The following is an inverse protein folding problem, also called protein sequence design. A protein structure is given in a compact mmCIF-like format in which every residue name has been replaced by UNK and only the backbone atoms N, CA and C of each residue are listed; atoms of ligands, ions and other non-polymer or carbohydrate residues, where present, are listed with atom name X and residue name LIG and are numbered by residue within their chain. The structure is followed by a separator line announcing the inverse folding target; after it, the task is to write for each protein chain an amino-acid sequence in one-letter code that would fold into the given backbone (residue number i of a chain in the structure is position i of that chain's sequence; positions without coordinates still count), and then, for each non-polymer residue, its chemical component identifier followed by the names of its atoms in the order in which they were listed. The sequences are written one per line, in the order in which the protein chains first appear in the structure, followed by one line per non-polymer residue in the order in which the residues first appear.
data_IF_614781349120
#
_entry.id   IF_614781349120
#
_cell.length_a   1.000
_cell.length_b   1.000
_cell.length_c   1.000
_cell.angle_alpha   90.00
_cell.angle_beta   90.00
_cell.angle_gamma   90.00
#
_symmetry.space_group_name_H-M   'P 1'
#
loop_
_entity.id
_entity.type
_entity.pdbx_description
1 polymer ?
#
# COMPACT_ATOMS: atom_id res chain seq x y z
N UNK A 1 5.81 -19.05 -4.81
CA UNK A 1 5.03 -18.40 -4.47
C UNK A 1 5.30 -16.89 -4.72
N UNK A 2 3.91 -16.57 -4.25
CA UNK A 2 3.66 -14.90 -4.88
C UNK A 2 4.01 -13.99 -3.96
N UNK A 3 4.64 -13.79 -2.61
CA UNK A 3 5.12 -12.64 -1.74
C UNK A 3 6.45 -12.03 -1.99
N UNK A 4 7.03 -12.60 -2.98
CA UNK A 4 8.23 -12.39 -3.39
C UNK A 4 8.54 -10.68 -3.53
N UNK A 5 9.76 -9.98 -2.86
CA UNK A 5 10.02 -8.69 -3.78
C UNK A 5 9.07 -7.44 -3.53
N UNK A 6 7.74 -7.95 -2.70
CA UNK A 6 6.58 -7.16 -2.18
C UNK A 6 7.21 -5.58 -1.58
N UNK A 7 6.81 -4.41 -2.14
CA UNK A 7 6.87 -3.03 -1.86
C UNK A 7 5.90 -2.05 -1.38
N UNK A 8 4.84 -2.88 -1.22
CA UNK A 8 3.67 -2.16 -0.74
C UNK A 8 2.91 -3.13 -0.53
N UNK A 9 1.65 -2.95 0.66
CA UNK A 9 0.93 -3.79 1.03
C UNK A 9 -0.65 -2.82 0.77
N UNK A 10 -1.56 -3.06 -0.19
CA UNK A 10 -3.17 -2.82 0.49
C UNK A 10 -3.64 -4.07 1.10
N UNK A 11 -3.73 -3.96 2.36
CA UNK A 11 -4.88 -4.65 3.05
C UNK A 11 -6.50 -4.05 2.88
N UNK A 12 -7.08 -5.00 2.29
CA UNK A 12 -8.91 -4.55 2.24
C UNK A 12 -9.37 -5.66 3.24
N UNK A 13 -10.73 -4.90 3.30
CA UNK A 13 -11.67 -5.55 4.07
C UNK A 13 -12.93 -5.05 3.81
N UNK A 14 -14.05 -5.97 4.05
CA UNK A 14 -15.27 -5.19 4.19
C UNK A 14 -16.09 -4.71 5.13
N UNK A 15 -16.42 -3.38 4.82
CA UNK A 15 -17.01 -2.90 6.12
C UNK A 15 -18.46 -3.32 6.65
N UNK A 16 -19.14 -3.85 5.99
CA UNK A 16 -20.48 -4.60 6.39
C UNK A 16 -19.63 -6.40 7.10
N UNK A 17 -18.34 -6.25 7.04
CA UNK A 17 -18.13 -7.52 7.51
C UNK A 17 -17.22 -7.60 8.43
N UNK A 18 -17.33 -7.52 9.83
CA UNK A 18 -16.61 -7.11 11.35
C UNK A 18 -15.21 -8.36 11.21
N UNK A 19 -15.58 -9.79 10.87
CA UNK A 19 -14.50 -10.75 10.53
C UNK A 19 -13.54 -10.16 9.56
N UNK A 20 -13.94 -9.65 8.47
CA UNK A 20 -12.98 -9.47 7.17
C UNK A 20 -12.02 -8.29 7.78
N UNK A 21 -12.16 -7.02 8.76
CA UNK A 21 -11.12 -6.20 8.98
C UNK A 21 -10.47 -6.77 10.34
N UNK A 22 -11.04 -7.64 10.68
CA UNK A 22 -9.80 -9.11 12.20
C UNK A 22 -9.05 -9.84 11.12
N UNK A 23 -9.43 -10.50 10.00
CA UNK A 23 -8.04 -11.10 9.31
C UNK A 23 -7.44 -10.29 8.43
N UNK A 24 -7.48 -8.92 8.90
CA UNK A 24 -6.01 -8.40 8.59
C UNK A 24 -5.02 -8.54 8.79
N UNK A 25 -4.76 -8.76 10.36
CA UNK A 25 -3.96 -8.72 10.94
C UNK A 25 -3.26 -10.23 10.92
N UNK A 26 -3.75 -11.51 10.20
CA UNK A 26 -3.54 -12.54 10.11
C UNK A 26 -2.97 -12.89 8.58
N UNK A 27 -3.44 -11.88 7.38
CA UNK A 27 -2.93 -11.64 6.27
C UNK A 27 -1.85 -10.49 6.45
N UNK A 28 -2.05 -9.68 7.17
CA UNK A 28 -0.60 -8.81 7.19
C UNK A 28 0.75 -10.00 7.91
N UNK A 29 0.56 -10.54 8.38
CA UNK A 29 1.67 -11.37 8.90
C UNK A 29 2.49 -12.32 8.00
N UNK A 30 1.14 -12.91 7.62
CA UNK A 30 1.54 -13.94 6.47
C UNK A 30 1.89 -13.13 5.27
N UNK A 31 1.91 -11.82 4.60
CA UNK A 31 2.73 -11.24 3.74
C UNK A 31 4.05 -10.79 4.11
N UNK A 32 3.99 -10.55 5.36
CA UNK A 32 5.26 -9.80 5.90
C UNK A 32 6.29 -10.67 6.10
N UNK A 33 5.83 -11.47 7.36
CA UNK A 33 7.14 -13.13 7.60
C UNK A 33 6.79 -13.74 6.99
N UNK A 34 7.99 -14.10 6.18
CA UNK A 34 8.51 -14.89 4.42
C UNK A 34 8.82 -15.94 5.24
N UNK A 35 9.92 -16.35 6.65
CA UNK A 35 10.33 -17.33 7.20
C UNK A 35 9.99 -18.04 8.34
N UNK A 36 8.88 -17.22 8.90
CA UNK A 36 8.29 -18.61 9.94
C UNK A 36 7.34 -19.60 9.50
N UNK A 37 8.32 -20.55 9.65
CA UNK A 37 7.87 -21.80 9.36
C UNK A 37 6.20 -21.98 10.28
N UNK A 38 4.86 -22.36 9.49
CA UNK A 38 3.79 -22.19 10.17
C UNK A 38 3.94 -23.23 11.61
N UNK A 39 4.43 -22.88 12.42
CA UNK A 39 4.12 -23.32 13.60
C UNK A 39 2.58 -23.22 14.29
N UNK A 40 1.93 -24.19 14.44
CA UNK A 40 0.31 -23.88 14.86
C UNK A 40 0.14 -23.51 15.91
N UNK A 41 0.75 -22.54 16.23
CA UNK A 41 0.74 -21.75 17.86
C UNK A 41 1.20 -19.96 16.92
N UNK A 42 -0.07 -19.05 16.37
CA UNK A 42 0.16 -17.54 16.46
C UNK A 42 -1.58 -17.33 16.14
N UNK A 43 -2.14 -17.68 16.79
CA UNK A 43 -3.63 -17.50 15.76
C UNK A 43 -4.62 -18.22 17.38
N UNK A 44 -3.98 -17.86 18.89
CA UNK A 44 -5.11 -17.62 19.57
C UNK A 44 -5.66 -16.13 19.85
N UNK A 45 -6.76 -15.82 19.59
CA UNK A 45 -7.23 -14.75 20.45
C UNK A 45 -6.91 -13.73 21.45
N UNK A 46 -5.79 -12.71 21.38
CA UNK A 46 -5.03 -12.30 22.40
C UNK A 46 -4.13 -11.15 21.58
N UNK A 47 -3.11 -11.95 21.43
CA UNK A 47 -1.97 -10.71 21.82
C UNK A 47 -1.53 -10.42 20.09
N UNK A 48 -1.72 -9.73 19.35
CA UNK A 48 -1.25 -8.75 18.18
C UNK A 48 -0.28 -8.17 18.91
N UNK A 49 1.21 -8.39 18.59
CA UNK A 49 2.12 -7.33 19.48
C UNK A 49 2.34 -6.45 18.26
N UNK A 50 1.82 -5.13 18.70
CA UNK A 50 1.98 -3.50 18.00
C UNK A 50 3.89 -3.50 17.85
N UNK A 51 4.47 -3.87 18.33
CA UNK A 51 5.89 -3.69 17.94
C UNK A 51 6.48 -4.62 16.81
N UNK A 52 6.02 -5.41 16.38
CA UNK A 52 5.95 -6.11 15.17
C UNK A 52 5.68 -5.58 14.06
N UNK A 53 4.98 -4.13 13.86
CA UNK A 53 4.40 -3.40 13.15
C UNK A 53 5.36 -2.45 12.64
N UNK A 54 5.79 -1.92 13.86
CA UNK A 54 6.57 -0.28 14.62
C UNK A 54 8.01 -0.88 13.52
N UNK A 55 8.47 -1.86 13.21
CA UNK A 55 9.85 -2.45 12.19
C UNK A 55 9.57 -2.43 11.18
N UNK A 56 8.58 -2.40 11.07
CA UNK A 56 7.84 -3.10 9.47
C UNK A 56 8.41 -1.94 8.32
N UNK A 57 9.52 -2.30 7.53
CA UNK A 57 9.55 -0.87 6.46
C UNK A 57 8.48 -0.83 5.29
N UNK A 58 7.75 -1.88 5.24
CA UNK A 58 6.72 -2.03 3.64
C UNK A 58 5.90 -1.12 4.32
N UNK A 59 5.66 -0.30 3.38
CA UNK A 59 4.52 0.85 3.61
C UNK A 59 3.08 0.20 3.36
N UNK A 60 2.11 0.27 4.41
CA UNK A 60 0.96 -0.03 4.24
C UNK A 60 -0.23 0.72 4.21
N UNK A 61 -1.37 0.26 3.34
CA UNK A 61 -2.47 1.18 2.96
C UNK A 61 -3.87 0.24 3.35
N UNK A 62 -4.70 0.74 4.35
CA UNK A 62 -6.29 -0.20 4.60
C UNK A 62 -7.07 0.60 3.45
N UNK A 63 -8.04 -0.58 2.87
CA UNK A 63 -9.29 -0.08 2.17
C UNK A 63 -10.33 -0.89 2.81
N UNK A 64 -11.47 0.36 3.60
CA UNK A 64 -12.70 -0.63 3.80
C UNK A 64 -13.56 -0.53 2.23
N UNK A 65 -14.15 -1.73 2.29
CA UNK A 65 -15.17 -1.24 0.96
C UNK A 65 -16.39 -1.76 1.21
N UNK A 66 -17.39 -1.39 0.30
CA UNK A 66 -18.75 -1.14 0.88
C UNK A 66 -19.59 0.02 1.48
N UNK A 67 -18.86 0.93 1.42
CA UNK A 67 -18.75 2.13 2.56
C UNK A 67 -20.61 2.58 1.85
N UNK A 68 -21.24 2.39 0.92
CA UNK A 68 -22.32 2.78 0.19
C UNK A 68 -23.44 1.33 1.20
N UNK A 69 -23.16 0.63 1.52
CA UNK A 69 -23.91 -0.29 2.17
C UNK A 69 -24.03 -0.25 3.90
N UNK A 70 -23.31 0.52 4.36
CA UNK A 70 -22.99 1.16 6.14
C UNK A 70 -24.46 2.30 5.82
N UNK A 71 -25.40 1.63 6.61
CA UNK A 71 -26.20 2.93 7.13
C UNK A 71 -25.71 4.27 7.99
N UNK A 72 -26.39 4.95 7.32
CA UNK A 72 -25.36 6.46 7.95
C UNK A 72 -25.87 6.55 9.47
N UNK A 73 -26.66 5.74 10.49
CA UNK A 73 -26.75 5.73 12.14
C UNK A 73 -25.64 4.57 12.52
N UNK A 74 -24.97 3.73 12.15
CA UNK A 74 -23.62 3.20 12.05
C UNK A 74 -22.98 3.43 11.58
N UNK A 75 -22.46 4.75 10.92
CA UNK A 75 -21.27 4.66 9.85
C UNK A 75 -20.25 5.22 10.96
N UNK A 76 -20.50 6.35 11.73
CA UNK A 76 -19.19 6.68 13.08
C UNK A 76 -19.16 5.28 13.36
N UNK A 77 -19.46 4.71 13.89
CA UNK A 77 -19.30 3.28 14.81
C UNK A 77 -18.27 2.92 14.08
N UNK A 78 -18.67 2.01 12.54
CA UNK A 78 -17.87 1.01 11.88
C UNK A 78 -16.09 1.87 11.14
N UNK A 79 -16.42 3.31 11.11
CA UNK A 79 -15.38 4.04 10.91
C UNK A 79 -14.38 4.29 12.01
N UNK A 80 -14.81 4.69 13.20
CA UNK A 80 -14.18 4.42 14.52
C UNK A 80 -13.67 3.42 14.96
N UNK A 81 -14.18 2.41 14.59
CA UNK A 81 -13.73 0.97 14.96
C UNK A 81 -12.64 0.32 14.15
N UNK A 82 -12.24 0.88 13.12
CA UNK A 82 -11.26 0.36 11.47
C UNK A 82 -10.20 1.44 12.09
N UNK A 83 -10.99 2.90 12.39
CA UNK A 83 -9.52 3.58 13.02
C UNK A 83 -8.36 3.09 13.57
N UNK A 84 -8.84 2.48 14.83
CA UNK A 84 -7.97 1.81 15.93
C UNK A 84 -7.02 0.87 15.24
N UNK A 85 -7.65 -0.37 14.15
CA UNK A 85 -6.86 -1.14 13.61
C UNK A 85 -5.78 -0.46 12.64
N UNK A 86 -6.31 0.97 11.70
CA UNK A 86 -5.58 1.17 10.93
C UNK A 86 -4.16 1.81 12.11
N UNK A 87 -4.44 2.00 13.05
CA UNK A 87 -3.44 2.78 13.96
C UNK A 87 -2.41 1.85 14.04
N UNK A 88 -3.11 0.38 14.04
CA UNK A 88 -2.00 -0.69 14.88
C UNK A 88 -1.09 -0.70 13.57
N UNK A 89 -1.48 -0.82 12.52
CA UNK A 89 -0.70 -0.98 11.40
C UNK A 89 0.45 0.32 10.61
N UNK A 90 0.12 1.48 11.32
CA UNK A 90 0.99 2.63 11.52
C UNK A 90 0.65 2.67 9.51
N UNK A 91 -0.64 2.68 9.43
CA UNK A 91 -1.03 2.62 8.05
C UNK A 91 -2.13 3.90 7.48
N UNK A 92 -2.35 4.13 6.40
CA UNK A 92 -3.53 5.13 6.01
C UNK A 92 -4.62 4.59 5.59
N UNK A 93 -6.11 4.95 5.59
CA UNK A 93 -7.03 4.90 5.67
C UNK A 93 -7.54 5.35 4.17
N UNK A 94 -8.62 5.05 3.72
CA UNK A 94 -9.25 4.92 3.01
C UNK A 94 -10.61 4.04 2.58
N UNK A 95 -11.92 4.70 2.76
CA UNK A 95 -13.07 3.67 2.68
C UNK A 95 -13.73 4.11 1.50
N UNK A 96 -14.26 3.21 1.11
CA UNK A 96 -15.14 3.55 -0.53
C UNK A 96 -16.28 2.62 -0.27
N UNK A 97 -17.00 3.33 -1.86
CA UNK A 97 -17.52 2.46 -2.31
C UNK A 97 -16.89 2.05 -4.20
N UNK A 98 -16.34 0.57 -4.08
CA UNK A 98 -15.67 0.10 -5.00
C UNK A 98 -16.58 0.43 -6.72
N UNK A 99 -17.95 0.69 -6.25
CA UNK A 99 -18.62 0.66 -7.89
C UNK A 99 -19.02 2.05 -8.30
N UNK A 100 -18.50 2.87 -7.47
CA UNK A 100 -18.99 4.21 -7.69
C UNK A 100 -17.23 5.35 -7.48
N UNK A 101 -17.00 5.58 -9.42
CA UNK A 101 -15.80 5.90 -9.56
C UNK A 101 -15.62 7.46 -8.77
N UNK A 102 -16.28 8.03 -8.13
CA UNK A 102 -16.42 9.45 -7.39
C UNK A 102 -15.46 9.33 -6.89
N UNK A 103 -15.57 7.85 -5.88
CA UNK A 103 -14.80 8.14 -4.43
C UNK A 103 -13.25 8.08 -4.94
N UNK A 104 -12.69 7.77 -5.95
CA UNK A 104 -10.95 8.06 -6.43
C UNK A 104 -10.46 9.06 -7.81
N UNK A 105 -12.08 9.78 -7.94
CA UNK A 105 -11.72 10.88 -8.80
C UNK A 105 -10.46 12.01 -8.74
N UNK A 106 -10.02 12.11 -9.92
CA UNK A 106 -8.99 13.18 -9.48
C UNK A 106 -9.14 14.39 -8.46
N UNK A 107 -8.55 15.08 -7.57
CA UNK A 107 -8.71 16.01 -6.94
C UNK A 107 -9.51 15.44 -5.33
N UNK A 108 -10.17 14.47 -5.73
CA UNK A 108 -10.30 13.85 -4.51
C UNK A 108 -9.35 13.53 -3.03
N UNK A 109 -9.76 13.74 -1.74
CA UNK A 109 -8.92 13.49 -0.86
C UNK A 109 -8.46 12.04 -0.79
N UNK A 110 -9.15 11.23 -1.29
CA UNK A 110 -9.06 9.79 -1.41
C UNK A 110 -7.80 10.05 -2.67
N UNK A 111 -7.93 10.04 -3.70
CA UNK A 111 -7.12 10.04 -4.86
C UNK A 111 -5.34 10.37 -4.35
N UNK A 112 -5.91 11.83 -2.97
CA UNK A 112 -4.17 12.37 -2.71
C UNK A 112 -4.09 11.19 -1.99
N UNK A 113 -4.52 10.52 -0.53
CA UNK A 113 -4.04 9.29 -0.19
C UNK A 113 -3.26 8.44 -0.99
N UNK A 114 -4.07 8.15 -1.90
CA UNK A 114 -3.57 6.86 -2.80
C UNK A 114 -2.20 7.61 -3.31
N UNK A 115 -2.46 8.40 -4.14
CA UNK A 115 -1.01 9.15 -4.75
C UNK A 115 -0.22 9.19 -3.60
N UNK A 116 0.11 9.71 -2.67
CA UNK A 116 1.12 9.33 -1.24
C UNK A 116 1.66 7.94 -0.80
N UNK A 117 0.50 7.35 -0.90
CA UNK A 117 0.50 5.51 -0.60
C UNK A 117 1.66 5.44 -1.83
N UNK A 118 1.18 5.81 -2.81
CA UNK A 118 2.57 5.08 -4.27
C UNK A 118 3.99 5.58 -3.71
N UNK A 119 3.57 7.63 -3.57
CA UNK A 119 4.72 7.69 -3.70
C UNK A 119 5.50 7.34 -2.62
N UNK A 120 5.20 6.89 -1.43
CA UNK A 120 5.34 6.73 -0.10
C UNK A 120 6.73 5.20 -0.72
N UNK A 121 5.91 4.19 -1.11
CA UNK A 121 6.46 3.23 -1.43
C UNK A 121 7.56 3.08 -2.54
N UNK A 122 7.70 4.04 -3.36
CA UNK A 122 8.40 4.16 -4.21
C UNK A 122 9.69 4.92 -3.42
N UNK A 123 9.72 5.50 -2.74
CA UNK A 123 10.68 6.21 -1.84
C UNK A 123 10.96 5.40 -0.62
N UNK A 124 10.50 4.04 -0.68
CA UNK A 124 10.99 3.63 0.23
C UNK A 124 12.04 2.33 -0.35
N UNK A 125 11.41 2.39 -1.36
CA UNK A 125 11.63 1.22 -2.26
C UNK A 125 12.79 1.66 -2.61
N UNK A 126 13.13 3.12 -3.74
CA UNK A 126 14.64 3.61 -4.22
C UNK A 126 15.41 4.82 -3.30
N UNK A 127 14.91 5.37 -2.67
CA UNK A 127 15.32 6.66 -2.02
C UNK A 127 15.92 6.19 -0.82
N UNK A 128 15.45 5.95 0.33
CA UNK A 128 15.55 5.17 1.71
C UNK A 128 16.94 4.24 1.47
N UNK A 129 17.33 3.73 0.74
CA UNK A 129 18.15 2.91 0.32
C UNK A 129 19.40 3.28 -0.29
N UNK A 130 19.71 4.33 -0.21
CA UNK A 130 20.42 4.97 -1.26
C UNK A 130 21.81 6.27 -0.46
N UNK A 131 21.53 5.71 1.16
CA UNK A 131 22.21 6.27 1.68
C UNK A 131 23.87 6.16 1.64
N UNK A 132 23.81 5.62 0.74
CA UNK A 132 25.17 5.00 -0.08
C UNK A 132 25.28 4.39 -1.81
N UNK A 133 24.85 5.14 -2.77
CA UNK A 133 25.67 4.75 -4.02
C UNK A 133 24.01 5.25 -4.63
N UNK A 134 24.32 6.57 -5.67
CA UNK A 134 22.60 6.75 -6.65
C UNK A 134 23.43 5.89 -7.43
N UNK A 135 23.06 4.90 -8.50
CA UNK A 135 23.12 4.26 -9.72
C UNK A 135 23.05 5.09 -10.77
N UNK A 136 23.76 5.81 -11.44
CA UNK A 136 23.12 7.05 -12.67
C UNK A 136 22.22 6.36 -13.20
N UNK A 137 21.44 6.87 -13.33
CA UNK A 137 20.55 6.51 -14.52
C UNK A 137 21.03 7.03 -15.76
N UNK A 138 21.43 5.73 -16.48
CA UNK A 138 21.64 5.62 -17.70
C UNK A 138 20.41 6.29 -18.61
N UNK A 139 20.97 7.50 -19.50
CA UNK A 139 19.81 8.23 -20.27
C UNK A 139 19.92 7.43 -21.14
N UNK A 140 18.78 6.91 -21.84
CA UNK A 140 18.25 5.60 -22.89
C UNK A 140 18.15 6.56 -23.94
N UNK A 141 19.77 6.60 -24.45
CA UNK A 141 19.87 7.97 -25.70
C UNK A 141 19.08 7.71 -27.05
N UNK A 142 17.62 8.45 -26.97
CA UNK A 142 16.81 8.67 -27.93
C UNK A 142 17.93 8.36 -29.50
N UNK A 143 17.89 7.49 -30.09
CA UNK A 143 18.80 7.12 -31.28
C UNK A 143 17.22 7.98 -32.54
N UNK A 144 17.30 8.86 -33.07
CA UNK A 144 16.15 9.25 -33.89
C UNK A 144 16.30 10.94 -34.14
N UNK A 145 16.62 10.92 -35.30
CA UNK A 145 17.32 12.50 -36.29
C UNK A 145 18.33 12.61 -36.28
N UNK A 146 18.66 12.97 -37.81
CA UNK A 146 19.96 14.21 -38.19
C UNK A 146 20.95 13.05 -39.07
N UNK A 147 20.62 12.44 -39.99
CA UNK A 147 21.36 12.35 -41.07
C UNK A 147 20.94 13.73 -42.08
N UNK A 148 22.07 15.42 -41.87
CA UNK A 148 22.17 15.83 -42.97
C UNK A 148 23.75 15.92 -43.29
N UNK A 149 23.61 16.02 -44.64
CA UNK A 149 24.93 15.90 -45.65
C UNK A 149 25.35 17.23 -45.36
N UNK A 150 26.81 17.10 -45.13
CA UNK A 150 28.11 18.08 -45.68
C UNK A 150 28.74 17.37 -46.67
N UNK A 151 28.50 18.15 -48.13
CA UNK A 151 29.48 18.02 -49.47
C UNK A 151 30.98 19.38 -48.98
N UNK A 152 32.24 18.84 -48.70
CA UNK A 152 33.48 19.59 -49.32
C UNK A 152 33.73 19.33 -50.33
N UNK A 153 34.23 19.53 -51.36
CA UNK A 153 35.65 18.86 -52.53
C UNK A 153 36.21 20.08 -52.36
N UNK A 154 37.51 19.79 -52.61
CA UNK A 154 38.59 21.37 -52.55
C UNK A 154 39.18 21.83 -51.58
#
# INVERSE_FOLDING_TARGET
MFYNSVNGIILVHDLTNKKSSQNLYRWSLEALNKDVTPSSVLVTNGDYDREQFADNQIPLLVIGTKLDQIPETKRNEVLSRTAFLVEDFSAEEINLDCTSPRYLAAGSSNAVKLSRFFDKVIEKRYYIRDGNQIPSFSEKKRMGSGFVKNFHYD
#
